data_IF_265535075540
#
_entry.id   IF_265535075540
#
_cell.length_a   1.000
_cell.length_b   1.000
_cell.length_c   1.000
_cell.angle_alpha   90.00
_cell.angle_beta   90.00
_cell.angle_gamma   90.00
#
_symmetry.space_group_name_H-M   'P 1'
#
loop_
_entity.id
_entity.type
_entity.pdbx_description
1 polymer ?
#
# COMPACT_ATOMS: atom_id res chain seq x y z
N UNK A 1 -16.85 1.96 2.59
CA UNK A 1 -16.65 3.40 3.89
C UNK A 1 -17.75 3.81 4.24
N UNK A 2 -17.71 4.39 5.19
CA UNK A 2 -19.16 5.09 5.67
C UNK A 2 -18.25 6.49 6.03
N UNK A 3 -19.12 7.46 5.51
CA UNK A 3 -18.61 8.94 5.30
C UNK A 3 -19.55 10.11 6.11
N UNK A 4 -18.77 10.83 7.02
CA UNK A 4 -20.15 12.13 7.17
C UNK A 4 -20.64 12.88 5.86
N UNK A 5 -21.79 12.73 5.70
CA UNK A 5 -22.18 13.76 4.68
C UNK A 5 -22.19 15.18 4.40
N UNK A 6 -21.72 15.84 5.89
CA UNK A 6 -20.52 17.10 6.04
C UNK A 6 -19.49 17.23 5.14
N UNK A 7 -18.72 16.09 5.13
CA UNK A 7 -17.25 16.12 4.26
C UNK A 7 -17.81 16.35 2.77
N UNK A 8 -18.78 15.59 2.46
CA UNK A 8 -18.84 15.57 1.02
C UNK A 8 -19.46 16.47 0.12
N UNK A 9 -20.68 17.57 1.30
CA UNK A 9 -20.94 18.58 1.03
C UNK A 9 -20.30 19.97 0.60
N UNK A 10 -18.70 19.77 0.92
CA UNK A 10 -18.24 20.78 1.61
C UNK A 10 -17.12 21.05 0.09
N UNK A 11 -17.27 22.29 -0.51
CA UNK A 11 -16.78 22.54 -1.78
C UNK A 11 -15.96 22.53 -1.96
N UNK A 12 -14.47 22.41 -1.25
CA UNK A 12 -13.28 22.23 -1.27
C UNK A 12 -13.03 20.64 -1.31
N UNK A 13 -13.95 20.00 -0.72
CA UNK A 13 -13.70 18.77 -0.97
C UNK A 13 -13.67 18.29 -2.80
N UNK A 14 -15.23 18.58 -2.80
CA UNK A 14 -15.59 18.32 -3.95
C UNK A 14 -14.73 18.84 -5.00
N UNK A 15 -14.25 19.88 -4.97
CA UNK A 15 -12.95 20.82 -5.79
C UNK A 15 -11.76 19.77 -5.97
N UNK A 16 -11.21 19.25 -4.70
CA UNK A 16 -10.09 18.82 -4.67
C UNK A 16 -10.48 17.20 -5.25
N UNK A 17 -11.16 16.44 -4.65
CA UNK A 17 -11.98 15.39 -5.21
C UNK A 17 -12.02 15.24 -6.62
N UNK A 18 -12.31 16.55 -7.48
CA UNK A 18 -12.51 16.51 -8.89
C UNK A 18 -11.46 16.44 -9.77
N UNK A 19 -10.44 17.43 -8.98
CA UNK A 19 -9.12 17.97 -9.73
C UNK A 19 -7.65 17.39 -8.66
N UNK A 20 -7.52 15.87 -8.15
CA UNK A 20 -6.70 14.86 -8.00
C UNK A 20 -6.32 14.40 -9.40
N UNK A 21 -5.25 15.32 -9.57
CA UNK A 21 -3.98 14.13 -10.45
C UNK A 21 -2.97 14.04 -10.29
N UNK A 22 -2.45 13.17 -10.83
CA UNK A 22 -0.94 12.27 -11.21
C UNK A 22 -0.31 12.18 -12.16
N UNK A 23 0.86 13.24 -12.28
CA UNK A 23 1.18 13.44 -13.75
C UNK A 23 0.37 14.01 -15.05
N UNK A 24 -0.47 14.62 -14.78
CA UNK A 24 -1.57 15.40 -15.89
C UNK A 24 -2.79 14.17 -15.87
N UNK A 25 -2.56 12.95 -15.66
CA UNK A 25 -3.69 12.38 -15.35
C UNK A 25 -4.69 12.04 -14.37
N UNK A 26 -6.27 12.51 -14.43
CA UNK A 26 -7.16 12.59 -13.36
C UNK A 26 -6.89 11.09 -12.56
N UNK A 27 -6.48 11.07 -11.18
CA UNK A 27 -6.73 9.52 -10.81
C UNK A 27 -7.93 9.24 -10.17
N UNK A 28 -8.39 8.23 -11.39
CA UNK A 28 -10.28 7.71 -10.82
C UNK A 28 -9.88 6.14 -10.30
N UNK A 29 -8.74 6.07 -9.73
CA UNK A 29 -8.41 4.69 -9.09
C UNK A 29 -8.32 4.42 -7.65
N UNK A 30 -8.73 5.32 -6.93
CA UNK A 30 -8.48 5.44 -5.35
C UNK A 30 -9.26 6.36 -4.59
N UNK A 31 -10.77 6.51 -4.58
CA UNK A 31 -11.64 7.39 -3.94
C UNK A 31 -11.25 6.67 -2.21
N UNK A 32 -10.72 5.71 -2.01
CA UNK A 32 -11.01 5.60 -0.58
C UNK A 32 -9.33 6.19 -0.01
N UNK A 33 -8.13 5.84 -1.10
CA UNK A 33 -7.08 6.68 -1.24
C UNK A 33 -7.00 8.08 -0.69
N UNK A 34 -7.89 8.91 -1.97
CA UNK A 34 -7.99 10.38 -1.52
C UNK A 34 -9.11 10.65 -0.69
N UNK A 35 -9.87 10.20 -0.21
CA UNK A 35 -10.76 10.45 1.38
C UNK A 35 -10.15 10.32 2.14
N UNK A 36 -9.57 9.23 2.53
CA UNK A 36 -8.41 9.01 3.28
C UNK A 36 -7.16 10.31 3.61
N UNK A 37 -6.77 10.28 2.64
CA UNK A 37 -5.73 11.71 2.53
C UNK A 37 -6.49 13.00 3.04
N UNK A 38 -7.51 13.22 2.35
CA UNK A 38 -8.62 14.55 3.21
C UNK A 38 -8.97 14.42 4.18
N UNK A 39 -9.19 13.30 4.88
CA UNK A 39 -9.87 13.45 6.11
C UNK A 39 -8.82 13.24 7.28
N UNK A 40 -7.64 12.76 6.53
CA UNK A 40 -6.38 12.70 8.25
C UNK A 40 -5.62 14.07 7.87
N UNK A 41 -5.74 14.84 6.43
CA UNK A 41 -4.76 15.65 6.41
C UNK A 41 -5.21 17.13 5.45
N UNK A 42 -6.63 17.32 5.49
CA UNK A 42 -7.32 18.32 4.30
C UNK A 42 -7.01 18.93 5.88
N UNK A 43 -7.04 19.56 6.90
CA UNK A 43 -6.84 20.79 7.65
C UNK A 43 -5.42 21.15 7.31
N UNK A 44 -4.60 20.49 6.70
CA UNK A 44 -3.06 21.00 6.69
C UNK A 44 -2.77 21.22 4.86
N UNK A 45 -3.87 21.12 4.49
CA UNK A 45 -3.74 21.72 2.60
C UNK A 45 -3.95 22.98 2.37
N UNK A 46 -2.68 23.49 2.38
CA UNK A 46 -2.50 24.84 2.01
C UNK A 46 -3.24 26.26 1.04
N UNK A 47 -3.98 25.21 0.19
CA UNK A 47 -5.08 25.66 -0.72
C UNK A 47 -6.20 25.71 -1.01
N UNK A 48 -7.13 24.92 0.30
CA UNK A 48 -8.09 25.15 1.04
C UNK A 48 -8.49 26.33 0.97
N UNK A 49 -9.73 26.97 -0.06
CA UNK A 49 -10.57 28.00 0.05
C UNK A 49 -11.08 28.28 1.38
N UNK A 50 -10.37 29.74 1.66
CA UNK A 50 -11.04 30.21 3.42
C UNK A 50 -12.53 30.22 3.55
N UNK A 51 -13.53 30.29 2.70
CA UNK A 51 -14.48 29.82 3.05
C UNK A 51 -15.28 28.22 3.64
N UNK A 52 -14.43 27.50 3.45
CA UNK A 52 -14.62 26.37 3.77
C UNK A 52 -14.66 25.85 5.03
N UNK A 53 -15.22 26.01 6.07
CA UNK A 53 -15.59 25.23 7.49
C UNK A 53 -14.81 23.56 7.49
N UNK A 54 -15.19 22.73 6.40
CA UNK A 54 -14.96 21.12 6.77
C UNK A 54 -13.65 21.30 6.17
N UNK A 55 -12.85 21.96 5.51
CA UNK A 55 -11.45 21.93 5.45
C UNK A 55 -10.39 22.07 6.38
N UNK A 56 -10.80 23.06 7.74
CA UNK A 56 -10.14 23.60 8.91
C UNK A 56 -10.20 22.59 9.73
N UNK A 57 -11.27 21.89 9.69
CA UNK A 57 -11.61 20.60 10.68
C UNK A 57 -10.99 19.55 10.48
N UNK A 58 -10.14 18.99 11.80
CA UNK A 58 -9.29 18.05 11.56
C UNK A 58 -10.23 16.64 11.75
N UNK A 59 -10.79 15.85 10.92
CA UNK A 59 -11.14 14.75 10.98
C UNK A 59 -10.61 13.40 11.55
N UNK A 60 -10.90 12.33 12.08
CA UNK A 60 -10.58 11.64 12.67
C UNK A 60 -11.41 10.01 11.41
N UNK A 61 -10.29 8.90 11.37
CA UNK A 61 -10.98 7.86 10.63
C UNK A 61 -11.18 6.77 12.37
N UNK A 62 -12.41 6.05 12.60
CA UNK A 62 -12.58 4.98 13.70
C UNK A 62 -12.50 3.69 12.62
N UNK A 63 -12.05 2.82 12.78
CA UNK A 63 -12.43 1.77 12.34
C UNK A 63 -12.90 0.73 13.38
N UNK A 64 -14.70 0.35 13.51
CA UNK A 64 -15.46 -0.69 14.20
C UNK A 64 -14.79 -2.52 14.06
N UNK A 65 -14.38 -2.64 15.05
CA UNK A 65 -13.88 -3.88 15.31
C UNK A 65 -14.95 -4.74 16.27
N UNK A 66 -15.66 -5.73 15.76
CA UNK A 66 -16.03 -6.12 16.63
C UNK A 66 -15.58 -8.11 16.35
N UNK A 67 -15.56 -8.61 17.22
CA UNK A 67 -14.62 -10.17 16.93
C UNK A 67 -15.84 -11.07 16.05
N UNK A 68 -17.42 -10.93 16.05
CA UNK A 68 -17.92 -11.64 15.71
C UNK A 68 -18.19 -11.11 13.44
N UNK A 69 -17.00 -10.18 13.38
CA UNK A 69 -17.40 -8.84 12.34
C UNK A 69 -16.42 -10.06 11.44
N UNK A 70 -16.45 -10.92 10.31
CA UNK A 70 -15.69 -11.30 9.35
C UNK A 70 -16.06 -10.95 8.56
N UNK A 71 -14.90 -10.10 7.44
CA UNK A 71 -14.61 -9.46 6.13
C UNK A 71 -14.05 -10.69 5.40
N UNK A 72 -14.88 -11.13 4.97
CA UNK A 72 -13.97 -12.23 3.03
C UNK A 72 -14.02 -11.27 2.50
N UNK A 73 -12.75 -11.67 1.61
CA UNK A 73 -12.72 -11.19 0.08
C UNK A 73 -12.82 -12.30 -0.80
N UNK A 74 -14.01 -11.98 -2.01
CA UNK A 74 -13.89 -12.51 -3.42
C UNK A 74 -12.70 -12.56 -3.87
N UNK A 75 -11.99 -13.35 -4.36
CA UNK A 75 -11.08 -13.34 -4.96
C UNK A 75 -11.10 -13.89 -6.84
N UNK A 76 -10.70 -13.18 -7.74
CA UNK A 76 -10.94 -13.96 -8.78
C UNK A 76 -10.28 -15.06 -9.43
N UNK A 77 -10.57 -16.27 -10.03
CA UNK A 77 -9.98 -17.23 -9.53
C UNK A 77 -8.52 -17.13 -11.12
N UNK A 78 -9.10 -16.13 -12.22
CA UNK A 78 -8.43 -15.83 -13.18
C UNK A 78 -6.87 -15.38 -13.16
N UNK A 79 -5.73 -15.55 -13.80
CA UNK A 79 -4.92 -14.40 -13.80
C UNK A 79 -4.79 -13.02 -13.57
N UNK A 80 -6.03 -12.53 -14.09
CA UNK A 80 -6.59 -11.30 -13.68
C UNK A 80 -6.53 -10.60 -12.66
N UNK A 81 -6.58 -11.79 -11.55
CA UNK A 81 -6.02 -11.43 -9.88
C UNK A 81 -4.69 -10.68 -9.82
N UNK A 82 -3.92 -11.27 -10.61
CA UNK A 82 -2.48 -10.72 -10.51
C UNK A 82 -2.15 -9.06 -10.92
N UNK A 83 -3.10 -8.50 -12.02
CA UNK A 83 -3.40 -7.59 -12.41
C UNK A 83 -4.18 -6.50 -11.58
N UNK A 84 -4.82 -7.15 -10.60
CA UNK A 84 -5.62 -6.44 -9.60
C UNK A 84 -4.87 -5.83 -8.40
N UNK A 85 -3.78 -7.20 -8.12
CA UNK A 85 -2.60 -7.20 -7.18
C UNK A 85 -1.96 -6.01 -7.64
N UNK A 86 -1.46 -5.57 -8.85
CA UNK A 86 -0.76 -4.58 -9.61
C UNK A 86 -0.73 -3.37 -9.47
N UNK A 87 -2.18 -2.92 -9.94
CA UNK A 87 -2.65 -2.37 -9.46
C UNK A 87 -3.09 -1.41 -8.09
N UNK A 88 -2.83 -2.14 -7.10
CA UNK A 88 -3.16 -2.14 -5.84
C UNK A 88 -1.90 -1.72 -5.34
N UNK A 89 -0.85 -2.00 -5.47
CA UNK A 89 0.42 -1.73 -5.39
C UNK A 89 1.02 -0.22 -5.94
N UNK A 90 0.81 -0.43 -7.22
CA UNK A 90 1.16 1.14 -7.80
C UNK A 90 -0.07 1.98 -6.99
N UNK A 91 -1.41 2.11 -7.44
CA UNK A 91 -2.21 2.97 -6.22
C UNK A 91 -2.07 3.50 -4.64
N UNK A 92 -1.42 2.13 -4.46
CA UNK A 92 -0.73 2.62 -3.09
C UNK A 92 0.36 3.55 -3.32
N UNK A 93 1.15 2.67 -3.83
CA UNK A 93 2.57 3.81 -4.02
C UNK A 93 2.46 5.06 -4.55
N UNK A 94 1.70 5.86 -5.23
CA UNK A 94 1.08 6.71 -6.11
C UNK A 94 0.43 7.77 -4.72
N UNK A 95 -0.32 7.07 -3.78
CA UNK A 95 -1.26 7.58 -2.66
C UNK A 95 0.46 7.68 -1.85
N UNK A 96 1.33 7.21 -1.19
CA UNK A 96 2.18 7.04 -0.94
C UNK A 96 3.44 8.15 -0.91
N UNK A 97 3.57 8.78 -2.21
CA UNK A 97 4.62 9.78 -2.95
C UNK A 97 3.28 11.02 -2.69
N UNK A 98 2.36 11.00 -3.18
CA UNK A 98 1.21 12.32 -2.92
C UNK A 98 1.44 12.61 -1.54
N UNK A 99 1.19 12.05 -0.36
CA UNK A 99 0.97 12.17 0.73
C UNK A 99 2.87 12.66 1.18
N UNK A 100 2.98 11.93 1.34
CA UNK A 100 5.23 11.96 1.50
C UNK A 100 5.75 13.18 1.00
N UNK A 101 5.02 14.08 -0.21
CA UNK A 101 6.62 14.47 -1.12
C UNK A 101 5.14 16.05 -1.74
N UNK A 102 4.25 15.66 -1.82
CA UNK A 102 2.94 17.06 -2.27
C UNK A 102 2.55 17.56 -1.11
N UNK A 103 1.35 16.65 -0.66
CA UNK A 103 0.36 17.09 0.46
C UNK A 103 -0.17 16.14 0.92
N UNK A 104 -0.01 16.27 2.52
CA UNK A 104 0.51 17.22 3.09
C UNK A 104 1.97 17.39 3.53
N UNK A 105 2.45 16.78 2.64
CA UNK A 105 4.10 16.47 3.01
C UNK A 105 4.50 15.82 4.01
N UNK A 106 5.98 15.30 3.87
CA UNK A 106 6.65 14.71 5.26
C UNK A 106 6.53 15.07 6.58
N UNK A 107 6.46 16.79 6.65
CA UNK A 107 6.92 17.38 7.78
C UNK A 107 5.21 17.37 8.58
N UNK A 108 4.31 17.73 7.55
CA UNK A 108 2.49 17.61 7.88
C UNK A 108 2.26 16.58 8.45
N UNK A 109 2.89 15.45 7.55
CA UNK A 109 2.20 13.93 7.93
C UNK A 109 3.02 13.53 9.50
N UNK A 110 3.80 14.19 9.46
CA UNK A 110 4.79 13.57 10.60
C UNK A 110 4.26 14.16 12.35
N UNK A 111 3.75 15.48 12.37
CA UNK A 111 3.17 16.01 13.33
C UNK A 111 1.76 15.80 13.52
N UNK A 112 0.90 15.34 12.68
CA UNK A 112 -0.47 14.31 13.02
C UNK A 112 -0.60 13.03 13.03
N UNK A 113 0.52 12.25 12.15
CA UNK A 113 0.53 11.09 12.26
C UNK A 113 1.81 10.04 11.96
N UNK A 114 2.66 9.93 13.59
CA UNK A 114 3.88 9.97 13.38
C UNK A 114 3.93 8.33 13.16
N UNK A 115 3.11 7.78 13.32
CA UNK A 115 3.48 5.94 13.16
C UNK A 115 3.27 5.81 11.81
N UNK A 116 1.92 6.29 11.29
CA UNK A 116 1.64 6.30 9.32
C UNK A 116 3.11 7.10 8.84
N UNK A 117 3.29 7.74 9.53
CA UNK A 117 4.36 8.19 7.98
C UNK A 117 5.63 7.71 8.33
N UNK A 118 5.98 7.13 9.58
CA UNK A 118 7.47 6.14 9.69
C UNK A 118 7.12 4.93 8.61
N UNK A 119 5.70 4.28 8.89
CA UNK A 119 5.55 2.76 7.91
C UNK A 119 5.52 3.14 6.48
N UNK A 120 5.00 4.87 5.94
CA UNK A 120 4.98 4.83 4.66
C UNK A 120 6.60 4.91 3.89
N UNK A 121 7.15 5.97 5.01
CA UNK A 121 8.66 5.73 4.28
C UNK A 121 9.51 4.59 4.76
N UNK A 122 9.43 3.93 5.34
CA UNK A 122 9.74 2.02 5.57
C UNK A 122 9.52 1.85 4.30
N UNK A 123 7.77 1.35 4.09
CA UNK A 123 7.31 1.03 2.83
C UNK A 123 8.36 1.70 1.39
N UNK A 124 8.84 3.09 1.45
CA UNK A 124 9.64 3.50 0.26
C UNK A 124 10.54 3.14 -0.05
N UNK A 125 11.39 2.97 0.96
CA UNK A 125 12.84 2.40 1.11
C UNK A 125 12.84 0.82 1.07
N UNK A 126 11.94 0.32 1.53
CA UNK A 126 11.53 -1.43 1.02
C UNK A 126 12.06 -1.55 0.10
N UNK A 127 12.11 -1.48 -1.10
CA UNK A 127 12.57 -1.88 -2.60
C UNK A 127 14.43 -1.67 -2.76
N UNK A 128 15.01 -0.84 -1.70
CA UNK A 128 16.43 -0.24 -1.84
C UNK A 128 16.87 -1.26 -0.69
N UNK A 129 15.97 -1.26 0.19
CA UNK A 129 16.66 -2.19 1.59
C UNK A 129 16.30 -3.66 1.27
N UNK A 130 15.86 -4.06 0.60
CA UNK A 130 15.91 -5.37 0.42
C UNK A 130 17.14 -5.73 -0.47
N UNK A 131 17.42 -4.74 -1.76
CA UNK A 131 18.75 -5.05 -2.57
C UNK A 131 19.47 -5.34 -1.63
N UNK A 132 20.19 -4.06 -0.96
CA UNK A 132 21.14 -4.06 0.32
C UNK A 132 20.91 -4.93 1.41
N UNK A 133 20.04 -5.52 1.67
CA UNK A 133 20.12 -6.92 2.51
C UNK A 133 20.66 -8.15 1.83
N UNK A 134 20.34 -8.47 0.28
CA UNK A 134 20.93 -9.24 -0.15
C UNK A 134 22.28 -9.00 -0.88
N UNK A 135 22.60 -8.22 -0.74
CA UNK A 135 24.06 -7.72 -1.14
C UNK A 135 24.75 -8.32 -0.06
N UNK A 136 24.69 -7.66 1.00
CA UNK A 136 24.92 -7.84 2.66
C UNK A 136 25.11 -9.39 2.65
N UNK A 137 24.21 -9.87 2.81
CA UNK A 137 24.09 -11.32 3.03
C UNK A 137 25.16 -12.47 2.24
N UNK A 138 25.38 -12.01 0.61
CA UNK A 138 26.37 -12.31 0.01
C UNK A 138 27.45 -12.21 0.50
N UNK A 139 27.94 -10.80 0.71
CA UNK A 139 29.27 -10.81 1.51
C UNK A 139 29.80 -11.25 2.85
N UNK A 140 28.79 -11.12 3.86
CA UNK A 140 29.10 -12.18 4.94
C UNK A 140 28.57 -13.66 4.59
N UNK A 141 28.08 -14.77 3.83
CA UNK A 141 28.72 -15.29 3.47
C UNK A 141 29.81 -16.13 2.83
N UNK A 142 30.70 -15.19 2.16
CA UNK A 142 31.88 -15.10 1.32
C UNK A 142 32.79 -14.89 2.58
N UNK A 143 32.63 -14.23 3.61
CA UNK A 143 33.71 -14.16 4.59
C UNK A 143 33.45 -14.92 5.83
N UNK A 144 31.80 -15.35 6.14
CA UNK A 144 31.33 -15.90 7.18
C UNK A 144 30.73 -17.08 6.80
N UNK A 145 30.86 -17.97 6.40
CA UNK A 145 29.78 -18.87 5.36
C UNK A 145 29.00 -19.44 7.05
N UNK A 146 29.72 -20.10 7.96
CA UNK A 146 29.02 -20.59 9.00
C UNK A 146 27.90 -20.07 9.20
N UNK A 147 28.09 -18.77 9.71
CA UNK A 147 27.18 -17.41 10.36
C UNK A 147 26.14 -17.54 9.33
N UNK A 148 26.56 -17.20 7.93
CA UNK A 148 25.72 -17.00 6.75
C UNK A 148 24.49 -18.04 7.03
N UNK A 149 24.88 -19.35 6.90
CA UNK A 149 24.11 -20.32 7.11
C UNK A 149 22.93 -20.51 8.14
N UNK A 150 23.65 -19.79 9.22
CA UNK A 150 22.78 -19.84 10.56
C UNK A 150 21.94 -19.26 10.53
N UNK A 151 22.03 -17.96 9.98
CA UNK A 151 21.13 -16.60 9.34
C UNK A 151 20.00 -17.17 8.91
N UNK A 152 20.22 -18.23 7.59
CA UNK A 152 19.39 -18.50 7.07
C UNK A 152 18.69 -19.30 7.22
N UNK A 153 19.61 -20.62 7.75
CA UNK A 153 18.62 -21.48 8.68
C UNK A 153 18.00 -21.22 9.73
N UNK A 154 18.25 -19.92 10.33
CA UNK A 154 16.85 -19.26 11.21
C UNK A 154 15.67 -18.71 10.48
N UNK A 155 16.01 -17.93 9.42
CA UNK A 155 14.93 -17.69 8.62
C UNK A 155 14.31 -18.78 8.07
N UNK A 156 14.73 -19.70 7.71
CA UNK A 156 14.09 -21.06 6.72
C UNK A 156 12.72 -21.50 8.32
N UNK A 157 13.46 -21.65 9.16
CA UNK A 157 12.99 -22.06 10.35
C UNK A 157 11.87 -21.45 10.72
N UNK A 158 11.74 -20.25 10.72
CA UNK A 158 10.86 -19.27 11.25
C UNK A 158 9.59 -19.23 10.16
N UNK A 159 10.10 -19.46 8.56
CA UNK A 159 9.19 -19.64 7.56
C UNK A 159 8.56 -20.70 7.91
N UNK A 160 9.05 -21.73 7.95
CA UNK A 160 8.59 -23.19 7.99
C UNK A 160 7.47 -23.56 9.20
N UNK A 161 7.51 -22.64 10.57
CA UNK A 161 6.86 -22.33 11.80
C UNK A 161 5.44 -22.03 11.34
N UNK A 162 5.84 -20.64 10.53
CA UNK A 162 4.64 -20.02 9.65
C UNK A 162 3.41 -20.68 8.94
N UNK A 163 4.01 -21.67 8.26
CA UNK A 163 3.64 -22.24 6.90
C UNK A 163 2.76 -23.58 7.58
N UNK A 164 3.64 -24.20 8.65
CA UNK A 164 2.67 -25.12 9.61
C UNK A 164 1.41 -24.50 10.05
N UNK A 165 1.81 -23.28 11.09
CA UNK A 165 0.40 -22.73 11.09
C UNK A 165 -0.64 -22.21 10.29
N UNK A 166 -0.45 -21.76 9.08
CA UNK A 166 -1.25 -21.43 8.02
C UNK A 166 -1.64 -22.83 7.65
N UNK A 167 -1.06 -23.87 7.55
CA UNK A 167 -1.62 -25.39 6.97
C UNK A 167 -2.52 -25.73 8.33
N UNK A 168 -2.57 -25.68 10.05
CA UNK A 168 -3.50 -26.11 9.97
C UNK A 168 -4.72 -25.32 10.60
N UNK A 169 -5.05 -24.07 10.19
CA UNK A 169 -5.57 -22.79 10.21
C UNK A 169 -6.39 -23.41 8.48
N UNK A 170 -5.91 -23.64 7.69
CA UNK A 170 -6.10 -24.05 6.34
C UNK A 170 -5.84 -25.16 6.00
N UNK A 171 -6.43 -26.13 6.25
CA UNK A 171 -6.11 -27.62 5.90
C UNK A 171 -6.13 -27.83 4.23
N UNK A 172 -6.98 -27.21 3.16
CA UNK A 172 -7.55 -27.57 2.00
C UNK A 172 -5.97 -27.17 1.46
N UNK A 173 -5.10 -25.63 1.79
CA UNK A 173 -3.94 -25.10 1.06
C UNK A 173 -3.03 -25.97 0.76
N UNK A 174 -2.95 -27.29 1.57
CA UNK A 174 -1.87 -27.94 1.50
C UNK A 174 -1.12 -28.70 0.45
N UNK A 175 -2.02 -28.32 -0.59
CA UNK A 175 -1.48 -28.82 -1.81
C UNK A 175 -0.59 -27.84 -2.77
N UNK A 176 -1.34 -26.33 -2.30
CA UNK A 176 -0.96 -24.57 -2.84
C UNK A 176 0.15 -23.91 -1.79
N UNK A 177 0.31 -24.67 -0.76
CA UNK A 177 1.90 -24.67 0.14
C UNK A 177 2.93 -23.59 -0.41
N UNK A 178 3.21 -23.97 -1.96
CA UNK A 178 4.40 -23.62 -2.69
C UNK A 178 3.77 -22.36 -2.33
N UNK A 179 2.47 -22.00 -3.30
CA UNK A 179 2.10 -20.63 -3.85
C UNK A 179 2.04 -19.65 -2.94
N UNK A 180 2.47 -20.00 -1.62
CA UNK A 180 2.22 -19.00 -0.22
C UNK A 180 3.57 -18.73 -0.13
N UNK A 181 4.62 -19.39 -0.36
CA UNK A 181 5.90 -19.43 -0.17
C UNK A 181 6.46 -17.91 -1.24
N UNK A 182 5.56 -18.48 -2.60
CA UNK A 182 5.83 -17.57 -3.78
C UNK A 182 5.93 -15.98 -3.78
N UNK A 183 4.47 -16.09 -2.96
CA UNK A 183 3.65 -15.00 -2.89
C UNK A 183 4.35 -13.85 -1.60
N UNK A 184 4.49 -14.75 -1.10
CA UNK A 184 5.67 -14.04 0.42
C UNK A 184 7.09 -13.40 -0.19
N UNK A 185 7.13 -13.45 -1.56
CA UNK A 185 8.63 -13.09 -2.21
C UNK A 185 8.58 -12.49 -3.46
N UNK A 186 6.78 -12.28 -3.11
CA UNK A 186 6.62 -11.65 -5.19
C UNK A 186 6.86 -9.71 -4.66
N UNK A 187 7.34 -9.06 -3.55
CA UNK A 187 7.92 -8.02 -3.65
C UNK A 187 8.94 -8.10 -4.05
N UNK A 188 9.86 -8.81 -4.30
CA UNK A 188 11.38 -8.65 -5.02
C UNK A 188 10.95 -7.94 -6.45
N UNK A 189 10.17 -8.01 -7.11
CA UNK A 189 9.72 -8.24 -8.58
C UNK A 189 8.85 -6.99 -8.75
N UNK A 190 7.34 -7.33 -8.12
CA UNK A 190 6.51 -6.57 -7.90
C UNK A 190 6.64 -5.12 -7.72
N UNK A 191 7.41 -4.63 -6.65
CA UNK A 191 7.31 -3.27 -6.31
C UNK A 191 8.20 -2.88 -7.14
N UNK A 192 9.54 -3.08 -7.80
CA UNK A 192 10.27 -2.69 -9.25
C UNK A 192 9.32 -2.02 -10.09
N UNK A 193 8.62 -3.44 -10.49
CA UNK A 193 7.63 -2.95 -11.40
C UNK A 193 6.36 -1.95 -11.57
N UNK A 194 6.15 -1.94 -10.17
CA UNK A 194 4.93 -0.85 -9.55
C UNK A 194 5.79 0.55 -9.72
N UNK A 195 6.88 0.50 -9.66
CA UNK A 195 8.13 2.21 -9.51
C UNK A 195 8.41 2.41 -11.02
N UNK A 196 8.71 1.33 -12.06
CA UNK A 196 8.64 2.00 -13.58
C UNK A 196 7.30 2.29 -14.17
N UNK A 197 6.45 1.26 -13.61
CA UNK A 197 4.59 1.62 -14.22
C UNK A 197 3.60 2.74 -13.42
N UNK A 198 4.90 3.30 -12.43
CA UNK A 198 4.25 4.74 -12.23
C UNK A 198 3.22 5.16 -12.55
N UNK A 199 3.39 5.94 -13.90
CA UNK A 199 2.81 6.86 -15.12
C UNK A 199 1.41 5.74 -15.66
N UNK A 200 1.57 4.45 -15.76
CA UNK A 200 0.58 4.04 -15.91
C UNK A 200 -0.96 3.86 -15.58
N UNK A 201 -1.83 4.30 -15.96
CA UNK A 201 -3.40 4.42 -14.91
C UNK A 201 -4.25 3.76 -16.00
N UNK A 202 -3.80 2.60 -16.77
CA UNK A 202 -4.53 1.43 -17.43
C UNK A 202 -5.08 0.50 -16.61
N UNK A 203 -6.75 0.76 -16.85
CA UNK A 203 -7.04 -0.76 -16.23
C UNK A 203 -6.96 -1.63 -17.00
N UNK A 204 -6.64 -2.97 -16.60
CA UNK A 204 -6.76 -4.15 -17.42
C UNK A 204 -8.68 -4.41 -17.74
N UNK A 205 -9.47 -3.29 -17.27
CA UNK A 205 -11.14 -3.81 -17.46
C UNK A 205 -11.27 -2.79 -18.94
N UNK A 206 -10.33 -2.11 -18.89
CA UNK A 206 -10.92 -1.34 -20.65
C UNK A 206 -10.49 -1.89 -21.23
N UNK A 207 -11.05 -2.52 -22.20
CA UNK A 207 -10.20 -3.65 -23.41
C UNK A 207 -9.62 -2.96 -24.02
N UNK A 208 -9.11 -1.78 -24.59
CA UNK A 208 -8.48 -1.26 -25.66
C UNK A 208 -7.14 -1.07 -25.10
N UNK A 209 -6.68 -1.35 -24.43
CA UNK A 209 -4.96 -1.10 -23.84
C UNK A 209 -4.32 -2.64 -24.42
N UNK A 210 -5.20 -3.61 -24.93
CA UNK A 210 -4.38 -5.26 -25.27
C UNK A 210 -4.17 -5.32 -27.02
N UNK A 211 -4.34 -3.92 -27.16
CA UNK A 211 -3.95 -3.65 -29.17
C UNK A 211 -2.36 -3.27 -29.24
#
# INVERSE_FOLDING_TARGET
MILRAEILRDSAFQYAFTHDFWMGQRQNTGDDNFITRWVLFGHLFENSQPESNASRRKWKIGIQLTREAQVSTSIMPDSRFAGQMKRWCRSGLRHRLMCLLYEPGIRGMWRTCPFMTRKMVEAMLNPILVWIRIYYWFKTAAVYPRLACLIVGYKIYKQAITLRRFKKEYPWIRKHLWAALLVDRLNYISDWYCWMTLGNDAWVTRATIDE
#
